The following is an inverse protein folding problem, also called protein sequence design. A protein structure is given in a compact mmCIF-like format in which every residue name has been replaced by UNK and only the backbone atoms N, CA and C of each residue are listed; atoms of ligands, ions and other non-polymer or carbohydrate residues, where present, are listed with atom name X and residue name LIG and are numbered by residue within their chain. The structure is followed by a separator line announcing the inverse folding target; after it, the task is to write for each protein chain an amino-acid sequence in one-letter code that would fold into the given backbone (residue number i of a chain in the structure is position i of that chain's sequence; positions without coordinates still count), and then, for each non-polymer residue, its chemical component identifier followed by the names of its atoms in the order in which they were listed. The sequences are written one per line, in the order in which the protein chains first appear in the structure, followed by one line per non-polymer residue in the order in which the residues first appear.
data_IF_646516743181
#
_entry.id   IF_646516743181
#
_cell.length_a   1.000
_cell.length_b   1.000
_cell.length_c   1.000
_cell.angle_alpha   90.00
_cell.angle_beta   90.00
_cell.angle_gamma   90.00
#
_symmetry.space_group_name_H-M   'P 1'
#
loop_
_entity.id
_entity.type
_entity.pdbx_description
1 polymer ?
#
# COMPACT_ATOMS: atom_id res chain seq x y z
N UNK A 1 9.54 18.24 0.81
CA UNK A 1 10.13 16.61 0.43
C UNK A 1 9.61 15.80 1.71
N UNK A 2 8.68 14.68 1.21
CA UNK A 2 8.84 13.27 2.01
C UNK A 2 9.15 12.04 1.47
N UNK A 3 9.68 11.86 3.04
CA UNK A 3 10.18 10.27 3.00
C UNK A 3 9.72 9.19 4.24
N UNK A 4 9.71 7.90 4.14
CA UNK A 4 9.61 7.02 4.97
C UNK A 4 10.63 7.02 6.20
N UNK A 5 10.01 6.50 7.55
CA UNK A 5 10.81 5.98 8.16
C UNK A 5 11.56 4.84 7.96
N UNK A 6 12.83 4.63 8.02
CA UNK A 6 13.49 3.49 8.06
C UNK A 6 14.21 3.58 6.55
N UNK A 7 14.10 4.66 5.69
CA UNK A 7 14.60 4.68 4.46
C UNK A 7 15.68 5.58 4.33
N UNK A 8 16.09 6.04 3.59
CA UNK A 8 17.25 6.85 3.35
C UNK A 8 16.60 8.32 2.57
N UNK A 9 17.30 9.25 2.51
CA UNK A 9 17.26 10.45 1.92
C UNK A 9 18.29 11.16 1.40
N UNK A 10 17.92 11.97 0.35
CA UNK A 10 19.19 12.65 -0.66
C UNK A 10 18.71 14.17 -0.35
N UNK A 11 18.70 15.38 -0.33
CA UNK A 11 18.74 16.49 -0.48
C UNK A 11 19.90 16.89 -1.05
N UNK A 12 19.41 17.95 -2.46
CA UNK A 12 20.79 18.23 -3.34
C UNK A 12 19.96 19.73 -3.41
N UNK A 13 21.44 20.57 -4.25
CA UNK A 13 21.36 21.86 -4.48
C UNK A 13 22.41 22.17 -5.12
N UNK A 14 22.36 22.97 -6.43
CA UNK A 14 22.99 23.63 -7.07
C UNK A 14 23.85 24.85 -6.68
N UNK A 15 24.78 25.18 -6.56
CA UNK A 15 25.60 26.20 -5.98
C UNK A 15 26.50 26.87 -7.50
N UNK A 16 26.59 27.95 -7.50
CA UNK A 16 26.90 28.73 -8.68
C UNK A 16 27.61 29.78 -8.29
N UNK A 17 28.86 29.98 -8.46
CA UNK A 17 30.32 31.37 -8.15
C UNK A 17 30.97 31.12 -8.20
N UNK A 18 32.33 32.22 -7.78
CA UNK A 18 33.67 31.86 -7.92
C UNK A 18 34.03 31.31 -6.32
N UNK A 19 35.15 30.10 -7.14
CA UNK A 19 35.75 29.28 -6.23
C UNK A 19 36.82 30.18 -5.28
N UNK A 20 37.32 29.56 -4.10
CA UNK A 20 36.99 28.62 -3.75
C UNK A 20 35.45 28.66 -2.60
N UNK A 21 34.54 27.59 -2.81
CA UNK A 21 33.33 27.63 -2.30
C UNK A 21 33.06 26.47 -0.97
N UNK A 22 32.94 27.23 -0.25
CA UNK A 22 32.24 26.35 1.04
C UNK A 22 30.92 26.16 1.21
N UNK A 23 30.90 25.13 0.75
CA UNK A 23 29.26 24.30 1.70
C UNK A 23 29.09 23.86 3.06
N UNK A 24 27.60 24.28 3.31
CA UNK A 24 27.34 23.78 4.91
C UNK A 24 26.05 23.67 5.16
N UNK A 25 26.06 22.39 5.41
CA UNK A 25 24.23 21.82 6.13
C UNK A 25 23.58 22.32 7.37
N UNK A 26 22.29 22.27 8.03
CA UNK A 26 21.99 22.95 8.59
C UNK A 26 20.25 22.43 9.00
N UNK A 27 20.51 22.25 10.22
CA UNK A 27 18.68 21.24 10.12
C UNK A 27 18.23 22.02 11.58
N UNK A 28 17.19 22.73 11.24
CA UNK A 28 17.10 23.83 12.50
C UNK A 28 17.46 25.13 13.13
N UNK A 29 18.72 25.65 12.16
CA UNK A 29 19.32 25.95 12.57
C UNK A 29 20.91 25.45 13.09
N UNK A 30 20.70 24.28 13.90
CA UNK A 30 22.46 23.30 13.99
C UNK A 30 22.52 23.01 12.88
N UNK A 31 24.18 23.30 12.91
CA UNK A 31 25.00 22.26 11.86
C UNK A 31 25.49 21.25 11.59
N UNK A 32 25.03 20.52 10.59
CA UNK A 32 25.24 18.82 10.32
C UNK A 32 26.68 18.82 9.80
N UNK A 33 27.89 18.14 10.93
CA UNK A 33 28.69 17.08 10.22
C UNK A 33 28.37 16.20 9.90
N UNK A 34 29.34 15.66 8.70
CA UNK A 34 29.37 14.21 8.52
C UNK A 34 29.92 13.24 9.55
N UNK A 35 28.67 12.38 9.85
CA UNK A 35 28.64 11.48 10.60
C UNK A 35 28.21 10.06 10.08
N UNK A 36 28.01 8.91 10.82
CA UNK A 36 27.47 7.34 10.33
C UNK A 36 26.12 7.79 9.58
N UNK A 37 25.53 8.97 10.27
CA UNK A 37 23.73 8.93 9.87
C UNK A 37 24.12 9.56 9.02
N UNK A 38 24.88 11.02 8.53
CA UNK A 38 25.21 12.25 7.90
C UNK A 38 26.01 12.31 7.04
N UNK A 39 25.82 12.48 5.07
CA UNK A 39 27.06 12.69 4.40
C UNK A 39 26.50 14.01 4.01
N UNK A 40 27.49 15.05 3.88
CA UNK A 40 27.74 16.02 3.62
C UNK A 40 29.28 15.98 1.80
N UNK A 41 28.21 16.13 1.29
CA UNK A 41 29.49 15.64 -0.41
C UNK A 41 28.84 17.60 -1.15
N UNK A 42 30.29 18.04 -1.18
CA UNK A 42 29.82 18.96 -2.12
C UNK A 42 31.27 18.75 -3.58
N UNK A 43 30.79 18.41 -4.76
CA UNK A 43 31.40 18.02 -5.79
C UNK A 43 31.08 19.08 -6.88
N UNK A 44 31.87 19.64 -7.75
CA UNK A 44 31.73 20.91 -8.32
C UNK A 44 30.72 21.73 -8.32
N UNK A 45 29.91 21.68 -8.26
CA UNK A 45 28.76 22.52 -7.81
C UNK A 45 27.50 22.23 -7.32
N UNK A 46 27.10 20.53 -7.34
CA UNK A 46 26.24 19.81 -6.97
C UNK A 46 26.82 19.81 -4.89
N UNK A 47 25.64 19.83 -4.41
CA UNK A 47 26.01 19.65 -2.81
C UNK A 47 24.82 19.22 -2.91
N UNK A 48 25.18 17.97 -1.87
CA UNK A 48 24.39 16.88 -1.67
C UNK A 48 24.00 16.47 0.20
N UNK A 49 23.40 16.55 0.64
CA UNK A 49 22.66 15.65 1.58
C UNK A 49 22.39 14.30 1.86
N UNK A 50 23.14 13.51 2.23
CA UNK A 50 22.47 11.70 2.13
C UNK A 50 22.74 12.03 3.86
N UNK A 51 20.86 11.22 4.30
CA UNK A 51 20.65 11.21 5.75
C UNK A 51 20.22 9.31 5.75
N UNK A 52 20.79 8.54 6.56
CA UNK A 52 20.62 7.05 6.48
C UNK A 52 19.47 6.60 7.50
N UNK A 53 18.68 5.63 7.47
CA UNK A 53 17.82 5.64 8.60
C UNK A 53 17.26 6.46 9.09
N UNK A 54 15.92 7.21 8.20
CA UNK A 54 15.57 7.88 8.63
C UNK A 54 14.32 7.60 10.33
N UNK A 55 14.58 8.72 11.07
CA UNK A 55 13.05 8.61 11.87
C UNK A 55 12.70 10.02 12.07
N UNK A 56 11.68 9.72 13.37
CA UNK A 56 10.51 10.68 13.34
C UNK A 56 11.27 12.13 13.60
N UNK A 57 12.34 12.35 14.30
CA UNK A 57 13.14 13.34 14.49
C UNK A 57 13.85 13.74 13.22
N UNK A 58 14.10 13.27 12.58
CA UNK A 58 14.96 14.30 11.20
C UNK A 58 13.60 14.50 10.11
N UNK A 59 12.52 14.48 10.57
CA UNK A 59 11.96 16.17 10.26
C UNK A 59 11.82 17.27 10.69
N UNK A 60 12.27 18.05 9.96
CA UNK A 60 12.36 19.36 9.90
C UNK A 60 12.78 20.17 8.47
N UNK A 61 12.90 21.50 8.69
CA UNK A 61 13.60 22.45 8.18
C UNK A 61 15.15 22.35 7.85
N UNK A 62 15.38 21.94 6.63
CA UNK A 62 17.14 21.76 6.10
C UNK A 62 17.31 23.17 5.62
N UNK A 63 19.01 23.57 5.95
CA UNK A 63 19.26 24.67 5.20
C UNK A 63 20.54 24.74 4.99
N UNK A 64 21.03 24.57 3.52
CA UNK A 64 22.30 24.56 2.98
C UNK A 64 22.61 25.81 2.70
N UNK A 65 23.49 26.28 3.00
CA UNK A 65 24.56 27.21 3.08
C UNK A 65 25.99 27.45 2.03
N UNK A 66 26.34 28.33 1.12
CA UNK A 66 27.37 28.45 0.62
C UNK A 66 28.34 29.61 0.40
N UNK A 67 28.68 29.95 0.77
CA UNK A 67 29.89 30.53 1.11
C UNK A 67 31.12 30.94 -0.02
N UNK A 68 31.41 32.23 -0.15
CA UNK A 68 33.38 32.36 -0.59
C UNK A 68 33.42 33.75 -0.52
N UNK A 69 34.09 34.40 -1.47
CA UNK A 69 34.56 35.86 -0.74
C UNK A 69 33.55 36.94 -1.20
N UNK A 70 32.70 36.35 -1.97
CA UNK A 70 31.94 37.50 -2.50
C UNK A 70 30.63 37.56 -1.90
N UNK A 71 30.25 36.63 -0.74
CA UNK A 71 29.40 36.67 0.47
C UNK A 71 28.87 35.23 0.69
N UNK A 72 27.73 35.28 0.90
CA UNK A 72 27.19 34.27 1.29
C UNK A 72 25.41 33.80 0.87
N UNK A 73 24.74 32.94 0.02
CA UNK A 73 23.86 32.45 -0.55
C UNK A 73 23.12 31.22 0.53
N UNK A 74 21.78 31.05 0.52
CA UNK A 74 21.40 29.91 1.26
C UNK A 74 19.87 29.60 0.70
N UNK A 75 19.87 28.30 0.77
CA UNK A 75 18.28 27.47 0.46
C UNK A 75 17.97 26.58 1.46
N UNK A 76 16.32 26.66 1.52
CA UNK A 76 16.13 26.00 2.26
C UNK A 76 14.93 25.07 2.01
N UNK A 77 14.81 23.29 2.51
CA UNK A 77 13.70 22.72 2.22
C UNK A 77 13.02 21.95 2.70
N UNK A 78 12.19 21.85 3.33
CA UNK A 78 11.55 21.17 4.62
C UNK A 78 11.45 19.41 3.77
N UNK A 79 12.14 18.73 4.93
CA UNK A 79 11.76 17.16 4.55
C UNK A 79 10.78 16.75 5.82
N UNK A 80 9.64 16.07 5.53
CA UNK A 80 8.70 15.20 6.41
C UNK A 80 9.05 14.02 6.21
N UNK A 81 9.29 13.34 7.66
CA UNK A 81 8.94 11.96 7.61
C UNK A 81 7.96 11.49 7.92
N UNK A 82 6.64 11.08 7.09
CA UNK A 82 5.70 10.39 7.38
C UNK A 82 6.16 9.08 7.77
N UNK A 83 5.54 8.93 9.11
CA UNK A 83 5.14 7.10 9.41
C UNK A 83 4.34 6.71 8.27
N UNK A 84 4.81 5.60 7.81
CA UNK A 84 4.08 4.95 6.79
C UNK A 84 2.55 4.26 7.85
N UNK A 85 1.57 4.75 7.82
CA UNK A 85 0.48 4.32 8.17
C UNK A 85 -0.09 3.18 7.31
N UNK A 86 0.86 1.96 6.97
CA UNK A 86 0.55 0.98 6.43
C UNK A 86 -0.10 0.03 7.65
N UNK A 87 -1.49 -0.08 7.64
CA UNK A 87 -1.88 -0.71 9.42
C UNK A 87 -0.89 -1.88 9.81
N UNK A 88 -0.87 -1.54 11.01
CA UNK A 88 0.04 -1.84 11.93
C UNK A 88 -0.19 -3.39 11.83
N UNK A 89 -1.36 -4.19 11.75
CA UNK A 89 -1.69 -5.52 11.02
C UNK A 89 -1.93 -5.36 9.72
N UNK A 90 -1.77 -6.03 8.53
CA UNK A 90 -2.75 -6.13 7.61
C UNK A 90 -3.72 -6.85 8.04
N UNK A 91 -5.00 -6.35 7.65
CA UNK A 91 -6.29 -6.51 7.96
C UNK A 91 -6.62 -7.94 7.39
N UNK A 92 -7.37 -8.68 7.78
CA UNK A 92 -7.77 -9.86 7.86
C UNK A 92 -8.84 -9.76 6.15
N UNK A 93 -8.45 -10.48 5.40
CA UNK A 93 -9.38 -9.85 3.38
C UNK A 93 -10.12 -11.06 3.61
N UNK A 94 -11.39 -10.88 3.55
CA UNK A 94 -11.88 -12.07 2.58
C UNK A 94 -12.41 -11.77 1.10
N UNK A 95 -11.73 -12.93 0.38
CA UNK A 95 -11.17 -12.54 -0.77
C UNK A 95 -11.44 -14.10 -1.61
N UNK A 96 -12.29 -13.59 -3.07
CA UNK A 96 -12.08 -14.61 -3.69
C UNK A 96 -11.42 -15.70 -4.91
N UNK A 97 -11.57 -16.84 -4.81
CA UNK A 97 -10.39 -18.07 -5.39
C UNK A 97 -10.14 -16.71 -6.86
N UNK A 98 -8.86 -16.75 -7.35
CA UNK A 98 -8.44 -16.38 -8.56
C UNK A 98 -8.15 -14.63 -8.50
N UNK A 99 -8.15 -14.23 -6.97
CA UNK A 99 -7.66 -12.67 -6.98
C UNK A 99 -6.13 -12.60 -6.75
N UNK A 100 -5.50 -11.52 -7.08
CA UNK A 100 -4.25 -11.31 -6.29
C UNK A 100 -4.32 -10.58 -5.21
N UNK A 101 -3.59 -11.59 -4.33
CA UNK A 101 -3.58 -10.79 -2.93
C UNK A 101 -2.04 -10.14 -2.36
N UNK A 102 -2.42 -8.79 -1.50
CA UNK A 102 -0.68 -8.56 -1.11
C UNK A 102 -0.46 -8.13 0.71
N UNK A 103 0.08 -8.61 0.85
CA UNK A 103 0.54 -7.98 2.38
C UNK A 103 1.76 -7.08 1.84
N UNK A 104 1.98 -6.21 2.96
CA UNK A 104 2.92 -5.41 3.11
C UNK A 104 3.07 -5.10 4.55
N UNK A 105 4.68 -5.36 4.60
CA UNK A 105 4.90 -5.13 6.07
C UNK A 105 6.66 -4.29 6.27
N UNK A 106 6.76 -3.04 7.17
CA UNK A 106 8.05 -2.55 7.19
C UNK A 106 8.60 -2.81 8.05
N UNK A 107 9.66 -2.93 7.87
CA UNK A 107 11.03 -3.93 8.84
C UNK A 107 11.34 -2.62 9.48
N UNK A 108 10.77 -3.09 10.75
CA UNK A 108 11.42 -1.99 11.86
C UNK A 108 11.98 -2.65 12.96
N UNK A 109 13.41 -2.93 12.77
CA UNK A 109 14.15 -3.44 12.99
C UNK A 109 15.18 -2.63 14.27
N UNK A 110 15.36 -2.29 14.90
CA UNK A 110 17.07 -1.82 16.10
C UNK A 110 18.17 -2.10 15.04
N UNK A 111 19.26 -1.33 14.65
CA UNK A 111 20.47 -1.80 14.04
C UNK A 111 20.99 -1.15 12.72
N UNK A 112 21.66 -1.34 12.24
CA UNK A 112 22.28 -1.30 10.76
C UNK A 112 21.80 -2.68 9.64
N UNK A 113 22.19 -2.10 8.65
CA UNK A 113 22.04 -2.75 7.34
C UNK A 113 23.14 -3.96 7.66
N UNK A 114 22.99 -5.33 7.07
CA UNK A 114 22.00 -5.87 6.16
C UNK A 114 20.36 -6.57 6.51
N UNK A 115 19.24 -6.29 6.45
CA UNK A 115 17.86 -6.89 7.24
C UNK A 115 17.62 -7.82 6.07
N UNK A 116 17.90 -9.29 6.79
CA UNK A 116 17.04 -10.86 6.70
C UNK A 116 15.31 -10.19 6.65
N UNK A 117 14.83 -10.37 5.21
CA UNK A 117 13.12 -10.96 5.31
C UNK A 117 12.79 -12.36 5.01
N UNK A 118 11.64 -13.15 5.84
CA UNK A 118 11.01 -14.55 5.54
C UNK A 118 10.18 -14.28 6.06
N UNK A 119 9.30 -15.01 4.96
CA UNK A 119 7.96 -15.26 4.73
C UNK A 119 6.83 -16.62 5.03
N UNK A 120 6.17 -16.98 5.88
CA UNK A 120 6.03 -17.97 6.29
C UNK A 120 4.29 -18.39 6.53
N UNK A 121 4.08 -19.24 6.03
CA UNK A 121 2.66 -19.55 5.78
C UNK A 121 2.54 -20.63 6.72
N UNK A 122 2.03 -20.87 8.20
CA UNK A 122 1.39 -22.28 9.24
C UNK A 122 2.78 -22.22 9.21
N UNK A 123 4.11 -22.05 9.87
CA UNK A 123 5.35 -22.48 10.08
C UNK A 123 6.13 -22.97 8.62
N UNK A 124 5.63 -23.03 7.42
CA UNK A 124 6.33 -23.14 6.45
C UNK A 124 7.25 -22.39 5.73
N UNK A 125 8.33 -21.71 5.36
CA UNK A 125 8.93 -20.89 4.69
C UNK A 125 8.26 -20.95 3.24
N UNK A 126 8.33 -19.27 2.77
CA UNK A 126 7.35 -19.05 1.39
C UNK A 126 9.14 -18.61 0.86
N UNK A 127 8.97 -18.64 -0.76
CA UNK A 127 10.00 -18.44 -1.39
C UNK A 127 9.46 -17.73 -2.81
N UNK A 128 10.07 -17.00 -3.68
CA UNK A 128 9.13 -16.23 -4.36
C UNK A 128 9.00 -17.57 -5.58
N UNK A 129 7.93 -17.87 -6.63
CA UNK A 129 7.08 -18.68 -6.92
C UNK A 129 6.44 -18.55 -8.22
N UNK A 130 5.78 -19.82 -8.59
CA UNK A 130 4.78 -19.45 -9.64
C UNK A 130 3.52 -18.69 -9.07
N UNK A 131 3.41 -19.10 -7.58
CA UNK A 131 2.31 -19.17 -6.47
C UNK A 131 2.57 -17.67 -5.95
N UNK A 132 3.54 -16.63 -5.74
CA UNK A 132 4.18 -16.03 -5.19
C UNK A 132 4.95 -15.59 -5.47
N UNK A 133 5.02 -14.03 -5.40
CA UNK A 133 6.13 -12.91 -5.30
C UNK A 133 6.90 -12.61 -4.04
N UNK A 134 7.93 -12.64 -3.81
CA UNK A 134 8.41 -12.02 -2.01
C UNK A 134 9.15 -11.14 -2.39
N UNK A 135 9.40 -9.78 -2.10
CA UNK A 135 10.10 -8.61 -2.60
C UNK A 135 10.31 -8.10 -0.91
N UNK A 136 11.55 -7.51 -1.03
CA UNK A 136 11.90 -6.73 0.08
C UNK A 136 12.90 -5.24 -0.80
N UNK A 137 12.45 -4.43 -0.91
CA UNK A 137 12.79 -3.06 -1.37
C UNK A 137 12.55 -1.77 0.02
N UNK A 138 13.59 -1.23 0.55
CA UNK A 138 13.43 0.49 1.21
C UNK A 138 12.95 0.22 2.44
N UNK A 139 13.18 -1.08 2.86
CA UNK A 139 12.31 -1.36 4.22
C UNK A 139 11.10 -1.78 4.23
N UNK A 140 10.55 -1.82 3.16
CA UNK A 140 9.55 -2.56 2.86
C UNK A 140 9.32 -4.00 2.08
N UNK A 141 8.70 -4.90 2.83
CA UNK A 141 8.47 -6.39 2.76
C UNK A 141 7.63 -6.77 2.37
N UNK A 142 6.76 -7.30 1.23
CA UNK A 142 6.00 -7.08 0.30
C UNK A 142 5.54 -9.33 0.08
N UNK A 143 4.60 -9.26 0.38
CA UNK A 143 4.49 -11.22 -0.49
C UNK A 143 3.04 -11.38 -1.01
N UNK A 144 3.07 -11.14 -2.15
CA UNK A 144 1.86 -11.14 -3.36
C UNK A 144 1.09 -12.21 -3.25
N UNK A 145 0.39 -12.94 -3.25
CA UNK A 145 -0.32 -14.07 -3.77
C UNK A 145 -0.73 -13.77 -5.32
N UNK A 146 -0.13 -14.46 -6.65
CA UNK A 146 -0.28 -13.93 -7.60
C UNK A 146 -1.83 -14.69 -8.29
N UNK A 147 -2.43 -15.76 -7.70
CA UNK A 147 -4.02 -15.86 -7.63
C UNK A 147 -4.04 -16.66 -6.75
N UNK A 148 -5.27 -16.52 -5.85
CA UNK A 148 -5.59 -17.25 -4.62
C UNK A 148 -6.46 -18.10 -4.98
N UNK A 149 -5.67 -19.45 -4.02
CA UNK A 149 -7.17 -20.33 -3.90
C UNK A 149 -7.54 -20.49 -2.91
N UNK A 150 -8.53 -21.28 -2.06
CA UNK A 150 -8.96 -21.95 -1.31
C UNK A 150 -7.83 -22.48 -0.37
N UNK A 151 -7.29 -23.10 -0.14
CA UNK A 151 -5.67 -23.53 0.11
C UNK A 151 -4.46 -22.68 1.05
N UNK A 152 -4.67 -21.26 0.41
CA UNK A 152 -4.03 -20.17 0.52
C UNK A 152 -4.36 -19.03 1.49
N UNK A 153 -6.15 -19.73 2.14
CA UNK A 153 -6.27 -19.67 3.53
C UNK A 153 -5.13 -19.94 4.60
N UNK A 154 -4.90 -19.05 5.53
CA UNK A 154 -4.29 -19.37 6.72
C UNK A 154 -4.19 -18.13 7.55
N UNK A 155 -2.81 -18.51 8.33
CA UNK A 155 -1.98 -16.75 8.90
C UNK A 155 -0.57 -17.27 8.27
N UNK A 156 -0.55 -16.45 7.76
CA UNK A 156 0.81 -15.78 7.37
C UNK A 156 2.55 -14.72 8.34
N UNK A 157 3.27 -15.04 8.37
CA UNK A 157 3.89 -14.25 9.69
C UNK A 157 5.29 -13.71 8.58
N UNK A 158 5.67 -12.52 8.80
CA UNK A 158 6.93 -11.80 8.04
C UNK A 158 7.77 -11.95 9.37
N UNK A 159 9.15 -12.52 9.50
CA UNK A 159 9.88 -12.40 10.49
C UNK A 159 11.14 -11.89 9.62
N UNK A 160 12.18 -10.49 10.14
CA UNK A 160 12.67 -9.23 9.83
C UNK A 160 13.73 -9.43 11.30
N UNK A 161 14.99 -9.77 10.36
CA UNK A 161 16.45 -9.71 11.56
C UNK A 161 17.31 -9.01 11.27
N UNK A 162 18.48 -8.47 12.16
CA UNK A 162 19.37 -8.46 11.56
C UNK A 162 20.45 -8.53 13.06
N UNK A 163 21.62 -8.14 13.25
CA UNK A 163 22.58 -8.52 14.50
C UNK A 163 22.01 -8.18 15.42
N UNK A 164 21.12 -7.19 15.61
CA UNK A 164 20.79 -6.49 16.97
C UNK A 164 19.35 -6.65 17.15
N UNK A 165 18.81 -7.53 16.36
CA UNK A 165 17.32 -8.56 16.73
C UNK A 165 16.60 -8.72 15.89
N UNK A 166 15.68 -9.53 16.50
CA UNK A 166 14.27 -10.21 15.32
C UNK A 166 12.68 -9.28 15.82
N UNK A 167 12.37 -8.65 14.81
CA UNK A 167 10.76 -8.55 14.65
C UNK A 167 9.71 -9.36 13.79
N UNK A 168 8.53 -9.47 14.67
CA UNK A 168 7.89 -10.73 13.54
C UNK A 168 5.98 -9.90 14.00
N UNK A 169 5.15 -10.24 12.42
CA UNK A 169 4.52 -9.89 12.21
C UNK A 169 3.24 -10.90 11.62
N UNK A 170 1.91 -10.56 11.76
CA UNK A 170 1.73 -11.93 11.50
C UNK A 170 0.03 -11.05 11.10
N UNK A 171 -0.58 -11.95 10.16
CA UNK A 171 -1.68 -11.80 9.34
C UNK A 171 -2.10 -13.25 8.83
N UNK A 172 -3.67 -12.66 8.79
CA UNK A 172 -4.70 -13.98 7.94
C UNK A 172 -5.44 -13.28 7.02
N UNK A 173 -5.56 -14.38 5.90
CA UNK A 173 -6.24 -13.84 4.66
C UNK A 173 -7.51 -15.48 4.99
N UNK A 174 -8.64 -15.02 4.60
CA UNK A 174 -9.65 -16.02 4.09
C UNK A 174 -10.20 -15.92 2.70
N UNK A 175 -9.87 -17.08 2.54
CA UNK A 175 -10.38 -17.01 1.00
C UNK A 175 -11.70 -18.02 0.63
N UNK A 176 -12.79 -17.22 0.72
CA UNK A 176 -14.14 -17.67 0.83
C UNK A 176 -15.06 -17.65 -1.00
N UNK A 177 -15.49 -18.62 -1.32
CA UNK A 177 -16.29 -18.98 -2.46
C UNK A 177 -17.25 -17.68 -2.73
N UNK A 178 -17.59 -17.11 -1.63
CA UNK A 178 -18.57 -15.93 -1.62
C UNK A 178 -18.71 -15.16 -0.78
N UNK A 179 -18.40 -14.03 -1.45
CA UNK A 179 -18.25 -12.57 -1.41
C UNK A 179 -19.93 -11.85 -0.75
N UNK A 180 -19.70 -11.46 0.27
CA UNK A 180 -20.99 -10.64 0.20
C UNK A 180 -20.21 -9.08 0.38
N UNK A 181 -21.04 -8.84 -0.87
CA UNK A 181 -21.14 -7.14 -0.80
C UNK A 181 -21.53 -6.08 -0.29
N UNK A 182 -21.30 -5.23 0.08
CA UNK A 182 -21.28 -4.52 0.94
C UNK A 182 -23.08 -3.73 0.37
N UNK A 183 -23.65 -3.73 0.75
CA UNK A 183 -25.10 -2.48 0.20
C UNK A 183 -24.82 -1.25 -0.11
N UNK A 184 -23.61 -0.75 0.60
CA UNK A 184 -23.02 0.68 0.30
C UNK A 184 -22.82 0.94 -0.98
N UNK A 185 -22.70 -0.13 -1.84
CA UNK A 185 -22.51 -0.12 -3.37
C UNK A 185 -23.40 0.25 -4.42
N UNK A 186 -24.53 -0.59 -4.10
CA UNK A 186 -25.93 -0.35 -4.73
C UNK A 186 -26.94 0.87 -4.23
N UNK A 187 -26.53 1.59 -4.40
CA UNK A 187 -27.34 2.87 -5.05
C UNK A 187 -28.05 2.64 -6.04
N UNK A 188 -29.16 2.19 -6.35
CA UNK A 188 -30.72 1.91 -6.89
C UNK A 188 -30.32 1.06 -8.11
N UNK A 189 -30.61 -0.65 -7.66
CA UNK A 189 -31.20 -1.17 -7.65
C UNK A 189 -32.59 -1.83 -6.38
N UNK A 190 -33.54 -1.21 -6.85
CA UNK A 190 -35.03 -1.89 -6.41
C UNK A 190 -35.18 -3.48 -6.80
N UNK A 191 -33.93 -4.34 -6.23
CA UNK A 191 -34.79 -5.83 -6.74
C UNK A 191 -35.57 -5.70 -6.11
N UNK A 192 -37.10 -6.47 -5.82
CA UNK A 192 -37.64 -7.07 -5.25
C UNK A 192 -37.19 -7.87 -4.44
N UNK A 193 -37.10 -8.04 -3.40
CA UNK A 193 -36.52 -9.56 -2.56
C UNK A 193 -37.53 -10.60 -3.03
N UNK A 194 -36.89 -11.21 -2.96
CA UNK A 194 -36.94 -12.79 -3.31
C UNK A 194 -37.12 -13.38 -1.63
N UNK A 195 -38.27 -12.97 -1.19
CA UNK A 195 -38.28 -13.32 0.41
C UNK A 195 -38.44 -15.05 0.29
N UNK A 196 -37.23 -15.80 0.62
CA UNK A 196 -37.27 -17.16 0.71
C UNK A 196 -37.95 -17.64 2.09
N UNK A 197 -39.33 -17.68 2.31
CA UNK A 197 -39.90 -18.19 3.32
C UNK A 197 -39.30 -19.73 3.74
N UNK A 198 -38.56 -20.03 5.26
CA UNK A 198 -38.14 -21.34 4.76
C UNK A 198 -39.57 -21.43 6.09
N UNK A 199 -40.33 -21.99 5.76
CA UNK A 199 -41.60 -22.53 6.73
C UNK A 199 -40.71 -23.91 7.09
N UNK A 200 -40.16 -23.68 9.06
CA UNK A 200 -40.39 -25.17 9.73
C UNK A 200 -41.28 -25.79 10.06
N UNK A 201 -41.77 -26.98 9.73
CA UNK A 201 -42.55 -27.29 10.67
C UNK A 201 -42.84 -29.24 10.39
N UNK A 202 -42.34 -29.75 11.86
CA UNK A 202 -42.27 -31.26 11.71
C UNK A 202 -43.41 -31.84 11.73
N UNK A 203 -43.52 -32.97 10.98
CA UNK A 203 -44.17 -34.03 10.72
C UNK A 203 -45.90 -33.83 10.40
N UNK A 204 -46.25 -34.71 9.29
CA UNK A 204 -47.29 -35.59 8.74
C UNK A 204 -47.84 -34.50 7.85
N UNK A 205 -48.21 -35.56 6.60
CA UNK A 205 -48.94 -35.75 5.79
C UNK A 205 -49.46 -34.56 4.38
N UNK A 206 -49.13 -34.57 3.26
CA UNK A 206 -49.78 -34.46 2.13
C UNK A 206 -50.70 -33.16 1.72
N UNK A 207 -50.33 -32.39 0.97
CA UNK A 207 -50.81 -31.98 -0.21
C UNK A 207 -50.20 -31.09 -1.29
N UNK A 208 -49.84 -30.90 -2.29
CA UNK A 208 -49.91 -30.24 -3.65
C UNK A 208 -49.37 -28.65 -3.47
N UNK A 209 -48.55 -28.44 -4.16
CA UNK A 209 -48.58 -27.28 -4.79
C UNK A 209 -48.65 -26.58 -5.49
N UNK A 210 -49.31 -25.31 -5.76
CA UNK A 210 -49.97 -24.83 -6.91
C UNK A 210 -48.88 -23.70 -7.30
N UNK A 211 -48.53 -23.67 -8.49
CA UNK A 211 -47.81 -22.41 -9.35
C UNK A 211 -48.68 -21.21 -9.17
N UNK A 212 -48.17 -20.34 -8.58
CA UNK A 212 -49.43 -18.68 -9.03
C UNK A 212 -47.68 -17.77 -9.51
N UNK A 213 -47.89 -17.68 -11.17
CA UNK A 213 -47.36 -17.33 -11.95
C UNK A 213 -47.54 -15.68 -11.53
N UNK A 214 -46.68 -14.49 -11.47
CA UNK A 214 -46.96 -13.53 -11.12
C UNK A 214 -46.25 -12.34 -12.55
N UNK A 215 -47.16 -12.03 -13.40
CA UNK A 215 -47.15 -11.51 -14.55
C UNK A 215 -46.36 -9.93 -14.02
N UNK A 216 -45.11 -9.12 -15.01
CA UNK A 216 -44.46 -8.00 -14.76
C UNK A 216 -45.50 -6.93 -15.82
N UNK A 217 -45.53 -5.62 -14.71
CA UNK A 217 -46.21 -4.30 -15.46
C UNK A 217 -45.49 -3.85 -16.66
N UNK A 218 -45.76 -4.09 -18.21
CA UNK A 218 -44.71 -3.44 -19.37
C UNK A 218 -44.73 -2.01 -18.84
N UNK A 219 -43.38 -1.44 -19.18
CA UNK A 219 -43.31 0.04 -18.90
C UNK A 219 -43.53 0.44 -20.48
N UNK A 220 -44.51 1.15 -20.14
CA UNK A 220 -45.12 2.19 -21.80
C UNK A 220 -43.93 3.04 -22.38
N UNK A 221 -43.65 3.07 -23.30
CA UNK A 221 -42.93 3.93 -24.16
C UNK A 221 -44.49 4.45 -25.26
N UNK A 222 -44.25 5.72 -25.07
CA UNK A 222 -45.46 6.72 -26.12
C UNK A 222 -44.86 6.29 -27.46
N UNK A 223 -45.44 6.12 -28.25
CA UNK A 223 -45.80 6.34 -30.03
C UNK A 223 -45.61 7.22 -30.62
N UNK A 224 -44.03 7.26 -31.41
CA UNK A 224 -43.76 8.46 -32.12
C UNK A 224 -43.52 7.86 -33.53
N UNK A 225 -45.28 8.19 -34.34
CA UNK A 225 -45.32 7.66 -35.73
C UNK A 225 -44.88 9.03 -36.71
N UNK A 226 -44.18 8.73 -37.49
CA UNK A 226 -44.54 8.87 -39.24
C UNK A 226 -42.47 8.72 -40.03
N UNK A 227 -42.22 7.83 -40.64
CA UNK A 227 -43.09 7.47 -42.27
C UNK A 227 -41.91 7.61 -43.23
N UNK A 228 -41.97 7.18 -44.49
CA UNK A 228 -41.35 6.43 -44.49
C UNK A 228 -40.19 6.13 -46.02
N UNK A 229 -39.85 4.78 -46.10
CA UNK A 229 -39.27 4.05 -47.14
C UNK A 229 -38.33 4.63 -48.51
N UNK A 230 -36.97 4.29 -48.28
CA UNK A 230 -36.54 3.56 -49.69
C UNK A 230 -35.71 2.50 -49.93
N UNK A 231 -36.13 1.13 -50.10
CA UNK A 231 -35.53 0.65 -51.04
C UNK A 231 -34.47 0.39 -51.92
N UNK A 232 -33.49 -0.63 -52.13
CA UNK A 232 -32.54 -0.81 -53.28
C UNK A 232 -31.10 -0.03 -53.53
N UNK A 233 -29.81 -0.68 -53.01
CA UNK A 233 -29.51 -2.01 -53.56
C UNK A 233 -28.34 -2.51 -53.38
#
# INVERSE_FOLDING_TARGET
MESIKGSFAQLECLVSGSLPITVTWFKENKEIETDEKHKCIFFESAASLEISHLDSSDSGNYTCIAKNQAGTVQCSGTLKIKGLRLPLKPESQDVIPGSRVQFNVLGRVAGSQPLTVNWYKDGTEIFTSDCYDVTFKTSLAVLCIKKSQLSDSGTYMCKISNEAGTASYEVSVKITGIQLVSMSSFSYFLCPVISVLVKKKNHRLCKTMDVVSVTSPSMGLTPFWSQPLAASR
#
